data_IF_732024650047
#
_entry.id   IF_732024650047
#
_cell.length_a   1.000
_cell.length_b   1.000
_cell.length_c   1.000
_cell.angle_alpha   90.00
_cell.angle_beta   90.00
_cell.angle_gamma   90.00
#
_symmetry.space_group_name_H-M   'P 1'
#
loop_
_entity.id
_entity.type
_entity.pdbx_description
1 polymer ?
#
# COMPACT_ATOMS: atom_id res chain seq x y z
N UNK A 1 12.69 9.93 -29.03
CA UNK A 1 14.20 9.60 -27.40
C UNK A 1 13.38 8.29 -27.38
N UNK A 2 14.37 7.28 -27.50
CA UNK A 2 14.02 5.91 -26.74
C UNK A 2 14.07 6.04 -25.34
N UNK A 3 13.00 5.77 -24.78
CA UNK A 3 12.27 6.13 -23.42
C UNK A 3 13.14 5.27 -22.38
N UNK A 4 13.76 5.98 -21.72
CA UNK A 4 15.10 4.73 -21.04
C UNK A 4 13.84 3.61 -20.06
N UNK A 5 14.02 2.57 -20.36
CA UNK A 5 12.91 1.24 -19.83
C UNK A 5 13.08 1.42 -18.44
N UNK A 6 14.26 1.69 -17.88
CA UNK A 6 14.88 1.10 -16.31
C UNK A 6 14.21 2.53 -15.62
N UNK A 7 15.11 3.79 -16.32
CA UNK A 7 14.08 4.65 -15.12
C UNK A 7 12.39 5.03 -15.22
N UNK A 8 11.71 4.59 -16.12
CA UNK A 8 10.72 4.63 -16.24
C UNK A 8 9.78 3.31 -15.57
N UNK A 9 10.53 2.23 -15.36
CA UNK A 9 9.67 1.19 -14.17
C UNK A 9 10.77 1.87 -12.70
N UNK A 10 11.55 2.01 -12.69
CA UNK A 10 12.20 2.49 -11.46
C UNK A 10 10.82 4.05 -10.88
N UNK A 11 10.45 4.60 -11.82
CA UNK A 11 9.32 5.09 -11.47
C UNK A 11 8.14 5.14 -11.58
N UNK A 12 7.78 4.38 -12.55
CA UNK A 12 6.18 3.71 -12.21
C UNK A 12 6.02 2.76 -11.12
N UNK A 13 7.12 2.11 -10.44
CA UNK A 13 7.69 1.40 -9.15
C UNK A 13 6.64 2.35 -8.04
N UNK A 14 7.54 3.66 -8.04
CA UNK A 14 7.87 4.83 -6.79
C UNK A 14 6.31 5.32 -6.89
N UNK A 15 5.51 5.68 -8.19
CA UNK A 15 4.47 6.02 -8.50
C UNK A 15 3.06 4.91 -7.85
N UNK A 16 3.48 3.44 -7.97
CA UNK A 16 2.32 2.93 -7.29
C UNK A 16 2.78 2.71 -6.24
N UNK A 17 3.56 3.25 -5.19
CA UNK A 17 3.23 3.42 -3.94
C UNK A 17 4.88 2.73 -3.16
N UNK A 18 5.60 1.71 -4.25
CA UNK A 18 6.90 1.41 -4.34
C UNK A 18 7.99 2.04 -3.80
N UNK A 19 8.72 0.76 -2.70
CA UNK A 19 9.92 1.51 -2.18
C UNK A 19 11.01 1.33 -3.20
N UNK A 20 12.37 2.01 -3.09
CA UNK A 20 13.52 0.94 -3.44
C UNK A 20 14.60 1.36 -2.77
N UNK A 21 15.60 0.45 -3.17
CA UNK A 21 17.15 0.58 -2.31
C UNK A 21 17.92 0.22 -3.33
N UNK A 22 19.68 1.27 -2.99
CA UNK A 22 20.36 0.88 -3.72
C UNK A 22 20.73 -0.45 -3.07
N UNK A 23 21.51 -1.42 -3.85
CA UNK A 23 22.42 -2.62 -3.34
C UNK A 23 23.28 -2.38 -3.60
N UNK A 24 23.77 -1.80 -4.57
CA UNK A 24 25.25 -2.23 -4.99
C UNK A 24 25.19 -0.92 -6.18
N UNK A 25 26.88 0.01 -6.12
CA UNK A 25 26.91 0.44 -6.96
C UNK A 25 28.36 0.17 -8.05
N UNK A 26 28.50 -0.24 -9.21
CA UNK A 26 29.57 -0.20 -9.79
C UNK A 26 29.90 0.59 -10.92
N UNK A 27 31.09 0.16 -11.52
CA UNK A 27 31.43 1.25 -12.37
C UNK A 27 30.32 1.71 -13.44
N UNK A 28 29.39 2.66 -13.66
CA UNK A 28 28.76 2.77 -14.77
C UNK A 28 27.82 1.89 -14.85
N UNK A 29 27.21 1.07 -13.58
CA UNK A 29 26.43 0.14 -13.13
C UNK A 29 25.67 0.20 -11.97
N UNK A 30 24.29 0.44 -11.86
CA UNK A 30 23.64 0.20 -10.22
C UNK A 30 22.49 -0.36 -9.99
N UNK A 31 22.37 -1.69 -9.15
CA UNK A 31 21.61 -2.48 -8.51
C UNK A 31 20.55 -2.18 -7.46
N UNK A 32 19.56 -2.00 -7.99
CA UNK A 32 18.45 -1.76 -6.94
C UNK A 32 17.45 -2.88 -6.53
N UNK A 33 17.12 -2.70 -5.14
CA UNK A 33 15.93 -3.57 -4.92
C UNK A 33 14.86 -2.47 -4.81
N UNK A 34 13.54 -3.50 -5.61
CA UNK A 34 12.39 -2.83 -5.48
C UNK A 34 11.53 -3.41 -4.52
N UNK A 35 11.08 -2.88 -3.37
CA UNK A 35 10.62 -3.20 -2.01
C UNK A 35 8.76 -2.71 -2.17
N UNK A 36 8.03 -3.52 -1.30
CA UNK A 36 6.91 -3.21 -1.04
C UNK A 36 6.80 -2.04 -0.36
N UNK A 37 5.51 -1.72 -0.23
CA UNK A 37 5.62 -0.23 0.67
C UNK A 37 5.19 -0.72 2.04
N UNK A 38 5.17 -1.50 2.58
CA UNK A 38 3.99 -2.27 3.66
C UNK A 38 5.26 -2.87 4.17
N UNK A 39 6.05 -3.41 4.01
CA UNK A 39 7.45 -4.31 4.90
C UNK A 39 8.36 -4.07 4.61
N UNK A 40 8.84 -3.33 3.40
CA UNK A 40 10.60 -3.37 2.23
C UNK A 40 11.03 -4.30 2.47
N UNK A 41 9.88 -5.37 2.05
CA UNK A 41 10.64 -6.79 1.38
C UNK A 41 10.80 -6.62 -0.29
N UNK A 42 11.89 -7.18 -0.34
CA UNK A 42 12.40 -7.00 -1.85
C UNK A 42 11.05 -7.38 -3.03
N UNK A 43 10.86 -7.35 -3.56
CA UNK A 43 10.20 -7.94 -4.96
C UNK A 43 10.60 -8.53 -5.83
N UNK A 44 11.45 -7.52 -6.12
CA UNK A 44 12.25 -7.56 -7.24
C UNK A 44 13.26 -7.07 -7.33
N UNK A 45 14.19 -7.68 -8.27
CA UNK A 45 15.42 -6.78 -8.33
C UNK A 45 16.22 -5.98 -10.02
N UNK A 46 16.83 -4.87 -10.34
CA UNK A 46 17.02 -4.74 -11.31
C UNK A 46 18.28 -3.97 -11.19
N UNK A 47 19.19 -4.43 -12.64
CA UNK A 47 20.48 -3.93 -12.54
C UNK A 47 20.49 -3.11 -13.95
N UNK A 48 21.02 -1.97 -13.67
CA UNK A 48 21.27 -0.91 -15.07
C UNK A 48 22.19 -0.36 -14.75
N UNK A 49 23.28 -0.02 -16.41
CA UNK A 49 23.64 1.20 -16.63
C UNK A 49 23.18 2.53 -17.21
N UNK A 50 21.76 2.62 -17.28
CA UNK A 50 21.11 3.65 -17.97
C UNK A 50 22.15 5.61 -17.60
N UNK A 51 22.91 6.40 -17.76
CA UNK A 51 23.19 7.40 -17.48
C UNK A 51 21.74 8.24 -16.80
N UNK A 52 20.64 8.30 -17.30
CA UNK A 52 19.50 8.64 -16.99
C UNK A 52 19.06 8.35 -15.53
N UNK A 53 18.85 7.24 -15.51
CA UNK A 53 18.85 6.39 -14.08
C UNK A 53 19.77 6.68 -13.12
N UNK A 54 21.14 6.83 -13.53
CA UNK A 54 22.16 7.09 -12.23
C UNK A 54 22.06 8.72 -12.44
N UNK A 55 21.60 9.37 -13.20
CA UNK A 55 21.62 11.41 -12.93
C UNK A 55 20.55 11.07 -11.93
N UNK A 56 19.71 10.60 -12.01
CA UNK A 56 18.04 9.99 -11.40
C UNK A 56 18.21 10.03 -9.64
N UNK A 57 18.91 9.09 -9.85
CA UNK A 57 19.55 8.35 -8.05
C UNK A 57 20.62 9.20 -7.31
N UNK A 58 21.45 9.99 -8.46
CA UNK A 58 22.42 10.46 -7.73
C UNK A 58 23.26 10.22 -6.43
N UNK A 59 23.25 10.63 -5.28
CA UNK A 59 23.54 10.30 -4.02
C UNK A 59 23.17 9.39 -3.33
N UNK A 60 21.57 9.19 -3.50
CA UNK A 60 20.86 8.63 -3.25
C UNK A 60 21.01 6.89 -2.93
N UNK A 61 20.69 6.33 -1.66
CA UNK A 61 20.64 5.17 -1.77
C UNK A 61 18.98 4.56 -1.13
N UNK A 62 17.98 5.12 -1.19
CA UNK A 62 16.81 5.15 -0.96
C UNK A 62 16.19 6.02 -1.59
N UNK A 63 14.62 5.20 -2.21
CA UNK A 63 13.77 6.31 -1.72
C UNK A 63 13.20 6.86 -0.74
N UNK A 64 13.41 7.02 0.34
CA UNK A 64 13.45 7.44 1.09
C UNK A 64 14.49 8.81 2.23
N UNK A 65 15.82 9.29 1.11
CA UNK A 65 16.43 9.79 1.59
C UNK A 65 16.20 11.33 1.33
N UNK A 66 14.85 11.47 0.25
CA UNK A 66 14.39 12.36 0.51
C UNK A 66 13.17 12.74 1.57
N UNK A 67 13.13 12.17 2.66
CA UNK A 67 12.65 12.00 4.00
C UNK A 67 14.23 12.74 5.07
N UNK A 68 13.66 13.09 6.22
CA UNK A 68 14.68 13.58 7.25
C UNK A 68 15.27 12.33 8.16
N UNK A 69 15.94 12.04 8.22
CA UNK A 69 16.96 10.55 8.92
C UNK A 69 16.21 10.02 10.14
N UNK A 70 15.36 9.24 10.21
CA UNK A 70 15.48 8.85 11.63
C UNK A 70 15.88 6.94 11.42
N UNK A 71 17.21 7.06 11.45
CA UNK A 71 18.11 5.92 11.24
C UNK A 71 18.13 4.64 12.55
N UNK A 72 18.10 3.48 12.17
CA UNK A 72 18.48 1.99 12.86
C UNK A 72 18.74 1.34 11.59
N UNK A 73 20.10 1.00 12.13
CA UNK A 73 21.13 -0.46 10.79
C UNK A 73 20.23 -1.41 10.88
N UNK A 74 20.11 -1.47 9.59
CA UNK A 74 19.68 -3.24 9.10
C UNK A 74 20.77 -3.86 8.99
N UNK A 75 20.87 -4.87 9.36
CA UNK A 75 21.50 -5.80 9.49
C UNK A 75 21.22 -7.07 8.42
N UNK A 76 22.45 -7.40 7.43
CA UNK A 76 22.13 -8.16 6.28
C UNK A 76 21.15 -9.25 6.56
N UNK A 77 20.20 -10.18 6.11
CA UNK A 77 19.12 -11.26 5.98
C UNK A 77 20.14 -12.61 5.28
N UNK A 78 19.73 -13.74 5.82
CA UNK A 78 20.36 -14.85 5.67
C UNK A 78 19.18 -15.05 4.57
N UNK A 79 19.89 -15.88 3.46
CA UNK A 79 19.15 -16.71 2.68
C UNK A 79 17.67 -17.30 2.86
N UNK A 80 16.26 -17.18 3.53
CA UNK A 80 15.05 -17.51 3.80
C UNK A 80 14.62 -18.46 2.49
N UNK A 81 14.35 -19.72 2.67
CA UNK A 81 13.85 -20.02 0.99
C UNK A 81 11.79 -19.24 1.28
N UNK A 82 12.39 -19.29 0.18
CA UNK A 82 10.62 -18.57 -0.47
C UNK A 82 9.27 -20.03 -0.68
N UNK A 83 8.40 -19.76 0.86
CA UNK A 83 7.23 -20.70 0.06
C UNK A 83 6.70 -20.31 -1.11
N UNK A 84 6.37 -21.32 -2.08
CA UNK A 84 5.90 -21.39 -3.42
C UNK A 84 4.57 -22.44 -3.27
N UNK A 85 3.27 -21.99 -3.68
CA UNK A 85 2.26 -22.93 -4.45
C UNK A 85 3.08 -24.04 -5.79
N UNK A 86 2.70 -24.88 -6.00
CA UNK A 86 2.62 -25.92 -6.75
C UNK A 86 2.66 -25.55 -8.35
N UNK A 87 2.48 -24.05 -8.69
CA UNK A 87 2.55 -23.44 -9.79
C UNK A 87 4.26 -22.52 -9.79
N UNK A 88 4.92 -22.66 -8.42
CA UNK A 88 5.89 -21.94 -8.40
C UNK A 88 5.85 -20.33 -8.26
N UNK A 89 4.62 -20.16 -7.82
CA UNK A 89 4.21 -18.62 -7.27
C UNK A 89 4.58 -18.42 -6.00
N UNK A 90 5.38 -17.43 -5.66
CA UNK A 90 5.85 -17.16 -4.00
C UNK A 90 4.08 -16.54 -3.31
N UNK A 91 4.36 -17.62 -2.51
CA UNK A 91 3.12 -17.25 -1.16
C UNK A 91 3.59 -16.45 -0.34
N UNK A 92 2.78 -15.76 -0.05
CA UNK A 92 3.03 -14.89 1.16
C UNK A 92 2.84 -15.40 2.56
N UNK A 93 2.75 -16.53 2.86
CA UNK A 93 1.76 -17.80 3.92
C UNK A 93 2.45 -16.63 5.33
N UNK A 94 3.67 -15.98 5.79
CA UNK A 94 3.90 -15.63 6.82
C UNK A 94 2.55 -15.29 7.48
N UNK A 95 2.32 -15.37 9.20
CA UNK A 95 1.58 -15.08 9.67
C UNK A 95 1.62 -13.58 9.92
N UNK A 96 0.62 -12.82 10.24
CA UNK A 96 1.13 -11.31 10.37
C UNK A 96 -0.25 -10.74 11.76
N UNK A 97 0.04 -9.72 12.00
CA UNK A 97 -0.28 -8.93 12.61
C UNK A 97 -1.93 -8.17 12.45
N UNK A 98 -2.52 -7.66 13.41
CA UNK A 98 -3.94 -7.06 13.26
C UNK A 98 -3.86 -6.06 11.91
N UNK A 99 -2.82 -5.13 11.78
CA UNK A 99 -1.95 -4.24 11.05
C UNK A 99 -1.52 -5.24 9.26
N UNK A 100 -1.40 -6.08 9.77
CA UNK A 100 -0.88 -6.88 8.47
C UNK A 100 0.70 -6.69 8.57
N UNK A 101 1.20 -6.44 9.48
CA UNK A 101 2.96 -6.70 9.28
C UNK A 101 3.03 -8.12 9.73
N UNK A 102 3.80 -8.52 8.82
CA UNK A 102 4.75 -9.86 8.82
C UNK A 102 5.13 -10.66 10.37
N UNK A 103 4.94 -11.85 11.25
CA UNK A 103 5.40 -12.11 12.16
C UNK A 103 6.29 -13.07 12.04
N UNK A 104 7.37 -13.75 12.95
CA UNK A 104 7.65 -14.50 13.28
C UNK A 104 7.49 -15.71 12.87
N UNK A 105 7.96 -16.32 11.73
CA UNK A 105 7.39 -17.86 11.34
C UNK A 105 7.47 -18.88 12.66
N UNK A 106 5.70 -19.12 12.64
CA UNK A 106 5.54 -20.34 13.76
C UNK A 106 4.52 -19.48 14.99
N UNK A 107 4.50 -17.87 14.90
CA UNK A 107 3.86 -16.82 15.64
C UNK A 107 2.17 -17.10 15.30
N UNK A 108 1.22 -17.40 16.59
CA UNK A 108 -0.11 -16.86 15.95
C UNK A 108 -0.20 -15.50 15.23
N UNK A 109 -0.59 -15.65 14.25
CA UNK A 109 -1.09 -14.26 12.97
C UNK A 109 -2.58 -14.36 13.04
N UNK A 110 -3.18 -13.56 12.52
CA UNK A 110 -4.16 -13.26 12.09
C UNK A 110 -4.53 -13.80 10.46
N UNK A 111 -5.39 -14.73 10.39
CA UNK A 111 -4.91 -14.96 8.67
C UNK A 111 -6.02 -13.68 7.65
N UNK A 112 -5.22 -14.09 6.92
CA UNK A 112 -5.49 -12.87 5.84
C UNK A 112 -6.74 -13.20 5.02
N UNK A 113 -7.46 -12.62 4.23
CA UNK A 113 -8.49 -13.12 3.25
C UNK A 113 -7.67 -13.81 2.34
N UNK A 114 -8.87 -14.95 1.53
CA UNK A 114 -8.95 -15.31 0.61
C UNK A 114 -8.18 -14.67 -0.26
N UNK A 115 -7.87 -15.22 -1.46
CA UNK A 115 -7.07 -14.07 -2.87
C UNK A 115 -8.65 -14.27 -3.94
N UNK A 116 -9.23 -15.35 -3.64
CA UNK A 116 -10.48 -15.48 -4.28
C UNK A 116 -12.34 -15.37 -3.84
N UNK A 117 -12.11 -14.56 -2.94
CA UNK A 117 -13.15 -13.77 -2.17
C UNK A 117 -14.50 -13.35 -3.01
N UNK A 118 -15.31 -14.15 -3.06
CA UNK A 118 -16.51 -13.99 -4.15
C UNK A 118 -17.47 -13.63 -3.46
N UNK A 119 -17.64 -12.45 -2.95
CA UNK A 119 -18.62 -11.65 -2.11
C UNK A 119 -19.46 -10.61 -3.20
N UNK A 120 -20.52 -10.06 -2.99
CA UNK A 120 -21.42 -9.43 -3.47
C UNK A 120 -20.91 -7.99 -3.71
N UNK A 121 -21.22 -6.47 -3.66
CA UNK A 121 -20.81 -5.48 -3.42
C UNK A 121 -21.22 -5.21 -1.99
N UNK A 122 -22.45 -5.56 -1.59
CA UNK A 122 -23.63 -5.24 -0.49
C UNK A 122 -22.84 -6.07 0.86
N UNK A 123 -22.50 -7.25 0.63
CA UNK A 123 -21.37 -8.12 1.52
C UNK A 123 -20.06 -7.68 1.87
N UNK A 124 -19.26 -7.69 0.30
CA UNK A 124 -18.31 -6.71 0.91
C UNK A 124 -18.45 -5.24 1.57
N UNK A 125 -19.06 -4.79 1.37
CA UNK A 125 -19.42 -3.85 2.02
C UNK A 125 -19.07 -3.74 4.01
N UNK A 126 -20.48 -4.55 4.04
CA UNK A 126 -20.82 -5.28 5.65
C UNK A 126 -19.71 -5.93 5.95
N UNK A 127 -18.74 -6.33 5.05
CA UNK A 127 -17.29 -7.25 5.66
C UNK A 127 -16.43 -6.12 6.05
N UNK A 128 -16.24 -5.25 5.19
CA UNK A 128 -14.95 -4.28 5.44
C UNK A 128 -15.71 -3.21 6.40
N UNK A 129 -17.32 -2.90 6.90
CA UNK A 129 -17.15 -1.95 7.74
C UNK A 129 -16.75 -2.88 8.95
N UNK A 130 -17.87 -4.41 9.24
CA UNK A 130 -17.16 -4.69 10.35
C UNK A 130 -15.53 -4.79 11.16
N UNK A 131 -14.66 -5.30 9.95
CA UNK A 131 -13.47 -5.22 9.74
C UNK A 131 -12.33 -3.91 10.75
N UNK A 132 -13.22 -2.69 10.37
CA UNK A 132 -13.10 -1.51 10.33
C UNK A 132 -13.35 -1.75 11.84
N UNK A 133 -14.63 -1.69 12.26
CA UNK A 133 -14.74 -1.60 13.57
C UNK A 133 -14.16 -2.24 14.32
N UNK A 134 -13.35 -3.08 13.81
CA UNK A 134 -12.86 -3.82 14.73
C UNK A 134 -11.47 -3.70 14.99
N UNK A 135 -11.22 -2.87 13.99
CA UNK A 135 -9.87 -1.94 14.19
C UNK A 135 -8.51 -2.67 13.01
N UNK A 136 -9.15 -3.35 12.25
CA UNK A 136 -8.63 -4.19 11.74
C UNK A 136 -8.46 -3.78 9.50
N UNK A 137 -8.32 -2.32 9.73
CA UNK A 137 -8.45 -1.99 8.15
C UNK A 137 -7.61 -2.54 7.53
N UNK A 138 -5.99 -3.40 7.68
CA UNK A 138 -5.60 -3.84 6.96
C UNK A 138 -6.49 -5.43 5.89
N UNK A 139 -7.00 -5.94 6.60
CA UNK A 139 -8.05 -6.96 6.26
C UNK A 139 -9.44 -6.43 5.81
N UNK A 140 -9.32 -5.16 6.07
CA UNK A 140 -10.51 -4.83 5.47
C UNK A 140 -10.51 -4.26 3.94
N UNK A 141 -8.85 -3.47 3.65
CA UNK A 141 -8.66 -3.42 2.44
C UNK A 141 -8.37 -4.46 1.48
N UNK A 142 -7.85 -5.68 2.19
CA UNK A 142 -8.20 -7.12 1.36
C UNK A 142 -9.74 -7.33 0.55
N UNK A 143 -10.43 -7.17 1.38
CA UNK A 143 -11.73 -7.75 1.07
C UNK A 143 -12.57 -6.30 0.08
N UNK A 144 -12.20 -5.14 -0.07
CA UNK A 144 -12.04 -3.87 -0.63
C UNK A 144 -11.45 -4.07 -1.97
N UNK A 145 -10.34 -5.10 -1.71
CA UNK A 145 -9.27 -4.81 -2.93
C UNK A 145 -9.86 -6.17 -4.20
N UNK A 146 -10.18 -7.07 -3.48
CA UNK A 146 -11.30 -8.08 -3.89
C UNK A 146 -12.59 -7.29 -4.47
N UNK A 147 -13.26 -6.98 -4.08
CA UNK A 147 -14.19 -6.33 -4.39
C UNK A 147 -14.01 -5.58 -6.11
N UNK A 148 -13.24 -4.64 -5.66
CA UNK A 148 -12.00 -4.20 -6.95
C UNK A 148 -11.90 -4.89 -8.08
N UNK A 149 -11.25 -5.85 -7.85
CA UNK A 149 -11.11 -7.06 -9.09
C UNK A 149 -12.33 -7.48 -9.52
N UNK A 150 -13.40 -7.68 -8.80
CA UNK A 150 -14.91 -8.11 -9.35
C UNK A 150 -15.63 -7.31 -9.92
N UNK A 151 -14.76 -5.92 -9.59
CA UNK A 151 -15.93 -4.48 -9.82
C UNK A 151 -16.21 -4.56 -11.18
N UNK A 152 -17.68 -4.16 -11.81
CA UNK A 152 -17.74 -3.48 -13.21
C UNK A 152 -16.75 -2.29 -13.49
N UNK A 153 -16.18 -1.58 -14.82
CA UNK A 153 -15.76 -0.67 -15.15
C UNK A 153 -15.98 0.38 -15.09
N UNK A 154 -17.32 1.02 -14.53
CA UNK A 154 -17.63 1.99 -14.14
C UNK A 154 -17.46 2.63 -12.55
N UNK A 155 -17.56 1.53 -11.40
CA UNK A 155 -17.70 1.28 -10.55
C UNK A 155 -15.86 0.86 -10.08
N UNK A 156 -15.17 1.05 -10.80
CA UNK A 156 -13.71 -0.24 -10.55
C UNK A 156 -12.96 1.27 -9.56
N UNK A 157 -12.89 2.49 -10.56
CA UNK A 157 -12.34 3.48 -9.59
C UNK A 157 -12.80 3.45 -7.95
N UNK A 158 -14.23 3.84 -7.92
CA UNK A 158 -15.11 3.85 -6.60
C UNK A 158 -14.15 2.81 -5.45
N UNK A 159 -14.36 1.69 -5.88
CA UNK A 159 -13.49 0.55 -4.99
C UNK A 159 -12.46 0.43 -4.48
N UNK A 160 -11.47 1.03 -6.03
CA UNK A 160 -10.45 1.29 -5.89
C UNK A 160 -9.83 2.33 -4.53
N UNK A 161 -10.61 3.32 -4.84
CA UNK A 161 -10.65 4.82 -3.26
C UNK A 161 -11.10 4.07 -2.40
N UNK A 162 -11.39 2.95 -1.88
CA UNK A 162 -12.32 2.54 -1.01
C UNK A 162 -11.06 1.92 0.00
N UNK A 163 -10.27 0.77 -1.59
CA UNK A 163 -9.22 -0.04 -0.78
C UNK A 163 -8.05 0.71 -0.85
N UNK A 164 -8.24 2.18 -1.18
CA UNK A 164 -6.90 2.88 -1.02
C UNK A 164 -7.42 3.74 0.54
N UNK A 165 -8.47 4.00 1.12
CA UNK A 165 -9.14 4.62 2.31
C UNK A 165 -8.43 3.27 3.47
N UNK A 166 -8.42 2.06 3.22
CA UNK A 166 -8.32 1.33 4.11
C UNK A 166 -6.83 0.80 4.51
N UNK A 167 -6.15 0.91 3.43
CA UNK A 167 -4.39 0.95 3.67
C UNK A 167 -4.22 2.45 4.07
N UNK A 168 -4.44 3.17 3.92
CA UNK A 168 -4.19 4.84 4.36
C UNK A 168 -4.21 4.43 5.77
N UNK A 169 -5.74 4.19 6.76
CA UNK A 169 -5.89 4.17 8.09
C UNK A 169 -4.58 2.91 8.23
N UNK A 170 -4.66 1.64 7.60
CA UNK A 170 -3.51 1.14 8.05
C UNK A 170 -2.08 1.74 8.24
N UNK A 171 -1.75 2.75 7.21
CA UNK A 171 -0.55 3.53 7.47
C UNK A 171 -0.66 4.36 8.72
N UNK A 172 -1.47 4.94 8.73
CA UNK A 172 -1.83 5.92 10.38
C UNK A 172 -2.06 5.40 11.58
N UNK A 173 -2.55 4.01 11.43
CA UNK A 173 -2.10 3.23 13.12
C UNK A 173 -0.82 2.25 13.27
N UNK A 174 -0.09 2.64 11.86
CA UNK A 174 1.25 2.23 12.39
C UNK A 174 2.16 3.24 12.64
N UNK A 175 1.67 4.51 12.77
CA UNK A 175 2.87 5.32 12.55
C UNK A 175 3.28 6.19 11.58
N UNK A 176 2.79 5.70 10.61
CA UNK A 176 3.48 6.27 9.08
C UNK A 176 2.69 7.40 8.64
N UNK A 177 2.58 8.56 9.10
CA UNK A 177 1.47 9.94 8.68
C UNK A 177 1.96 10.02 7.52
N UNK A 178 3.03 10.21 7.34
CA UNK A 178 3.14 10.57 5.20
C UNK A 178 2.76 9.85 4.68
N UNK A 179 2.78 8.45 5.00
CA UNK A 179 2.04 7.44 3.66
C UNK A 179 0.15 7.34 4.04
N UNK A 180 -0.23 7.82 5.22
CA UNK A 180 -1.12 7.82 5.61
C UNK A 180 -1.97 9.18 5.17
N UNK A 181 -0.72 10.34 4.87
CA UNK A 181 -1.81 11.51 4.36
C UNK A 181 -1.80 11.34 2.83
N UNK A 182 -0.92 10.86 1.87
CA UNK A 182 -0.85 10.80 0.52
C UNK A 182 -1.90 9.65 -0.19
N UNK A 183 -2.40 8.61 1.01
CA UNK A 183 -3.52 7.72 0.27
C UNK A 183 -4.40 8.31 0.70
N UNK A 184 -4.42 8.81 1.33
CA UNK A 184 -6.53 9.37 2.43
C UNK A 184 -6.73 10.56 1.45
N UNK A 185 -5.67 11.38 0.86
CA UNK A 185 -5.78 12.34 -0.24
C UNK A 185 -6.14 11.82 -1.40
N UNK A 186 -5.57 10.77 -2.04
CA UNK A 186 -6.16 10.02 -3.14
C UNK A 186 -7.06 9.36 -3.25
N UNK A 187 -7.39 8.78 -2.04
CA UNK A 187 -8.85 8.10 -1.70
C UNK A 187 -9.83 9.09 -2.16
N UNK A 188 -9.76 10.01 -1.22
CA UNK A 188 -10.48 11.06 -1.38
C UNK A 188 -10.98 11.66 -2.70
N UNK A 189 -10.40 11.76 -3.65
CA UNK A 189 -9.85 12.18 -4.76
C UNK A 189 -11.26 11.01 -5.60
N UNK A 190 -11.00 10.05 -5.52
CA UNK A 190 -11.45 8.75 -6.53
C UNK A 190 -12.92 8.59 -5.36
N UNK A 191 -13.00 8.52 -4.52
CA UNK A 191 -13.90 8.18 -3.98
C UNK A 191 -15.00 9.67 -4.26
N UNK A 192 -14.64 10.68 -3.80
CA UNK A 192 -15.11 12.19 -4.22
C UNK A 192 -16.05 12.42 -5.65
N UNK A 193 -15.42 11.88 -6.66
CA UNK A 193 -15.64 11.58 -7.74
C UNK A 193 -17.06 10.72 -8.25
N UNK A 194 -17.75 9.89 -7.62
CA UNK A 194 -18.82 9.41 -7.57
C UNK A 194 -20.09 10.55 -7.15
N UNK A 195 -19.93 11.24 -5.86
CA UNK A 195 -20.38 12.35 -5.11
C UNK A 195 -22.06 11.07 -4.40
N UNK A 196 -22.99 11.66 -4.81
CA UNK A 196 -24.22 11.52 -4.29
C UNK A 196 -24.65 10.21 -5.45
N UNK A 197 -23.78 10.12 -6.58
CA UNK A 197 -24.31 9.22 -7.72
C UNK A 197 -23.16 7.84 -7.42
N UNK A 198 -22.72 7.46 -5.94
CA UNK A 198 -21.83 6.21 -5.62
C UNK A 198 -23.12 5.08 -5.32
N UNK A 199 -22.70 3.90 -6.10
CA UNK A 199 -23.75 2.79 -6.07
C UNK A 199 -23.48 1.82 -4.81
N UNK A 200 -24.57 1.16 -4.19
CA UNK A 200 -23.93 0.36 -3.10
C UNK A 200 -24.64 1.01 -1.59
N UNK A 201 -24.97 2.13 -1.72
CA UNK A 201 -25.32 2.88 -0.64
C UNK A 201 -23.88 3.54 0.33
N UNK A 202 -22.96 3.94 -0.80
CA UNK A 202 -21.70 4.23 -0.59
C UNK A 202 -21.67 5.51 -0.22
N UNK A 203 -21.24 5.74 0.77
CA UNK A 203 -21.52 7.38 1.72
C UNK A 203 -20.06 8.55 1.03
N UNK A 204 -19.82 8.31 -0.29
CA UNK A 204 -18.89 8.88 -1.12
C UNK A 204 -18.37 9.81 -0.84
N UNK A 205 -19.41 11.02 -0.86
CA UNK A 205 -19.43 12.65 -0.45
C UNK A 205 -18.72 12.52 0.78
N UNK A 206 -19.37 11.88 2.03
CA UNK A 206 -18.87 11.93 3.35
C UNK A 206 -17.42 11.16 3.46
N UNK A 207 -17.30 10.08 2.77
CA UNK A 207 -15.95 9.72 2.95
C UNK A 207 -14.87 10.33 2.10
N UNK A 208 -14.96 11.45 1.03
CA UNK A 208 -14.11 12.09 0.76
C UNK A 208 -13.57 13.20 1.57
N UNK A 209 -14.79 13.79 2.14
CA UNK A 209 -14.73 15.11 3.31
C UNK A 209 -13.73 14.21 4.84
N UNK A 210 -14.35 13.25 5.27
CA UNK A 210 -13.78 13.04 5.84
C UNK A 210 -12.30 12.42 6.00
N UNK A 211 -11.73 11.98 4.78
CA UNK A 211 -10.18 11.42 4.46
C UNK A 211 -9.76 12.87 4.75
N UNK A 212 -10.16 13.83 3.58
CA UNK A 212 -9.36 15.07 3.46
C UNK A 212 -8.89 15.68 4.89
N UNK A 213 -10.43 15.53 5.63
CA UNK A 213 -10.08 16.24 7.07
C UNK A 213 -9.14 15.40 7.90
N UNK A 214 -8.69 14.31 7.98
CA UNK A 214 -7.68 13.41 8.48
C UNK A 214 -6.36 13.50 7.82
N UNK A 215 -6.30 13.84 6.50
CA UNK A 215 -5.36 13.83 6.09
C UNK A 215 -4.58 15.11 6.47
N UNK A 216 -5.20 16.25 6.49
CA UNK A 216 -5.04 17.88 7.01
C UNK A 216 -4.87 17.63 8.57
N UNK A 217 -5.24 16.42 9.21
CA UNK A 217 -4.83 16.95 10.57
C UNK A 217 -3.05 15.98 10.83
N UNK A 218 -3.29 15.30 10.21
CA UNK A 218 -1.79 14.34 9.76
C UNK A 218 -0.86 15.18 9.51
N UNK A 219 -1.09 16.29 8.17
CA UNK A 219 -0.35 16.74 7.91
C UNK A 219 0.55 18.24 9.03
N UNK A 220 -0.59 18.60 9.63
CA UNK A 220 -0.51 19.46 10.80
C UNK A 220 -0.09 19.12 11.96
N UNK A 221 0.76 17.27 11.76
CA UNK A 221 1.63 16.85 13.01
C UNK A 221 0.44 16.06 14.06
N UNK A 222 -0.58 16.04 13.90
CA UNK A 222 -1.79 15.18 15.24
C UNK A 222 -0.71 13.78 14.91
N UNK A 223 -1.21 12.87 16.22
CA UNK A 223 -1.02 11.51 15.99
C UNK A 223 -1.59 10.72 15.33
N UNK A 224 -0.74 9.92 14.29
CA UNK A 224 -1.34 8.88 13.25
C UNK A 224 -2.06 7.55 13.66
N UNK A 225 -2.21 7.19 15.09
CA UNK A 225 -2.27 6.22 15.49
C UNK A 225 -3.79 6.34 16.19
N UNK A 226 -4.64 7.56 16.01
CA UNK A 226 -6.02 7.92 16.59
C UNK A 226 -7.12 8.28 15.71
N UNK A 227 -6.39 7.94 14.38
CA UNK A 227 -7.20 8.22 13.26
C UNK A 227 -8.61 6.81 13.49
N UNK A 228 -9.57 7.64 13.49
CA UNK A 228 -11.11 7.34 13.91
C UNK A 228 -11.68 6.23 12.62
N UNK A 229 -11.71 5.15 12.91
CA UNK A 229 -13.03 4.25 11.62
C UNK A 229 -13.60 5.02 10.95
N UNK A 230 -13.70 4.88 9.49
CA UNK A 230 -14.89 5.71 9.03
C UNK A 230 -16.15 5.01 8.52
N UNK A 231 -17.28 5.56 8.32
CA UNK A 231 -18.71 4.25 8.16
C UNK A 231 -18.74 4.43 6.43
N UNK A 232 -18.50 3.69 5.95
CA UNK A 232 -18.39 3.10 4.61
C UNK A 232 -20.20 3.82 3.68
N UNK A 233 -21.03 3.45 3.93
CA UNK A 233 -22.26 3.33 3.94
C UNK A 233 -23.10 4.48 4.28
N UNK A 234 -24.50 4.97 4.01
CA UNK A 234 -24.66 6.24 4.24
C UNK A 234 -25.88 5.80 5.68
#
# INVERSE_FOLDING_TARGET
MPEDTALDQLRRWQESGGRWSVLARGTGTVTIALLTCDTGEEVDRMSSGSPALLAYLGERDSSEDDLPAAASPVQRPMPVVRDRDTTGRPRNARPRDALGRPLPSGAPGIPTMPDDLDLTPADALLQAQRLLDDGLPFHAHEVLEAAWKAAPADERELWRGLAQLAVGLTHAHRGNTTGAQRLLLRSAERIGSYGHRAPHGIAAGRLSTWARTEAARLGGGDPAGDVPMPRLTT
#
